data_IF_430188692829
#
_entry.id   IF_430188692829
#
_cell.length_a   1.000
_cell.length_b   1.000
_cell.length_c   1.000
_cell.angle_alpha   90.00
_cell.angle_beta   90.00
_cell.angle_gamma   90.00
#
_symmetry.space_group_name_H-M   'P 1'
#
loop_
_entity.id
_entity.type
_entity.pdbx_description
1 polymer ?
#
# COMPACT_ATOMS: atom_id res chain seq x y z
N UNK A 1 -6.33 27.81 -21.58
CA UNK A 1 -6.43 27.93 -20.25
C UNK A 1 -7.15 26.88 -19.91
N UNK A 2 -6.67 25.43 -19.50
CA UNK A 2 -7.70 25.02 -18.57
C UNK A 2 -7.82 25.02 -17.18
N UNK A 3 -8.84 25.69 -16.70
CA UNK A 3 -8.91 25.69 -15.41
C UNK A 3 -9.02 25.11 -14.46
N UNK A 4 -7.95 25.02 -13.25
CA UNK A 4 -7.39 23.84 -12.30
C UNK A 4 -8.72 24.03 -11.61
N UNK A 5 -9.14 22.47 -11.70
CA UNK A 5 -10.15 22.21 -10.35
C UNK A 5 -9.58 22.42 -9.07
N UNK A 6 -10.54 22.84 -8.28
CA UNK A 6 -9.98 23.37 -6.94
C UNK A 6 -9.00 21.66 -6.04
N UNK A 7 -7.86 21.66 -5.57
CA UNK A 7 -7.28 20.83 -5.53
C UNK A 7 -8.04 20.41 -3.79
N UNK A 8 -8.92 19.37 -4.26
CA UNK A 8 -9.24 18.60 -2.70
C UNK A 8 -8.71 18.32 -1.96
N UNK A 9 -8.11 18.21 -0.63
CA UNK A 9 -7.62 17.78 0.21
C UNK A 9 -7.80 16.60 0.84
N UNK A 10 -9.30 16.52 0.66
CA UNK A 10 -10.01 14.61 1.31
C UNK A 10 -10.03 13.93 0.38
N UNK A 11 -9.74 14.29 -1.01
CA UNK A 11 -9.77 13.25 -1.88
C UNK A 11 -8.58 12.45 -1.44
N UNK A 12 -9.01 11.46 -1.09
CA UNK A 12 -8.33 9.90 -1.21
C UNK A 12 -8.22 9.21 -2.61
N UNK A 13 -6.37 8.51 -2.73
CA UNK A 13 -6.15 8.21 -3.77
C UNK A 13 -6.84 7.13 -4.75
N UNK A 14 -7.64 6.73 -4.11
CA UNK A 14 -8.78 5.75 -4.31
C UNK A 14 -10.41 6.12 -4.04
N UNK A 15 -11.50 5.89 -5.00
CA UNK A 15 -12.38 6.06 -4.66
C UNK A 15 -12.60 4.31 -4.57
N UNK A 16 -13.47 3.57 -3.30
CA UNK A 16 -13.83 2.34 -3.18
C UNK A 16 -15.01 2.32 -3.78
N UNK A 17 -15.73 2.96 -4.23
CA UNK A 17 -17.08 2.79 -4.73
C UNK A 17 -17.11 2.51 -6.45
N UNK A 18 -15.89 3.56 -6.94
CA UNK A 18 -15.80 3.01 -8.12
C UNK A 18 -14.99 2.03 -9.35
N UNK A 19 -15.75 0.83 -8.61
CA UNK A 19 -14.89 -0.44 -9.12
C UNK A 19 -15.80 -0.86 -9.77
N UNK A 20 -15.63 -2.02 -10.52
CA UNK A 20 -16.44 -3.10 -11.33
C UNK A 20 -17.00 -3.82 -10.36
N UNK A 21 -17.87 -3.97 -10.20
CA UNK A 21 -19.13 -5.03 -8.89
C UNK A 21 -18.66 -4.12 -7.79
N UNK A 22 -19.41 -3.38 -7.01
CA UNK A 22 -18.87 -2.76 -5.97
C UNK A 22 -19.37 -3.24 -4.37
N UNK A 23 -20.67 -4.45 -4.75
CA UNK A 23 -21.01 -5.52 -3.79
C UNK A 23 -20.10 -6.89 -3.49
N UNK A 24 -19.71 -6.89 -4.89
CA UNK A 24 -18.61 -8.17 -4.54
C UNK A 24 -16.98 -7.30 -3.79
N UNK A 25 -16.71 -6.07 -3.80
CA UNK A 25 -15.71 -5.74 -3.40
C UNK A 25 -15.78 -5.12 -1.94
N UNK A 26 -16.97 -5.11 -1.13
CA UNK A 26 -17.90 -4.52 -0.33
C UNK A 26 -17.24 -5.66 0.41
N UNK A 27 -17.75 -7.07 0.15
CA UNK A 27 -17.85 -8.02 0.69
C UNK A 27 -16.14 -8.83 0.99
N UNK A 28 -15.62 -8.60 -0.11
CA UNK A 28 -13.77 -8.73 -0.08
C UNK A 28 -13.53 -7.66 1.11
N UNK A 29 -13.94 -6.47 0.79
CA UNK A 29 -12.73 -5.14 1.95
C UNK A 29 -13.22 -6.07 3.26
N UNK A 30 -14.77 -6.28 3.58
CA UNK A 30 -15.42 -6.87 5.14
C UNK A 30 -14.26 -8.52 5.19
N UNK A 31 -13.98 -9.03 4.72
CA UNK A 31 -13.71 -9.96 4.58
C UNK A 31 -12.21 -9.90 5.20
N UNK A 32 -11.26 -8.88 4.29
CA UNK A 32 -10.09 -8.62 4.72
C UNK A 32 -9.99 -7.89 6.01
N UNK A 33 -11.01 -7.26 6.09
CA UNK A 33 -10.96 -6.61 7.76
C UNK A 33 -10.83 -7.69 8.58
N UNK A 34 -11.80 -8.38 8.55
CA UNK A 34 -12.11 -9.83 9.36
C UNK A 34 -10.94 -10.54 9.91
N UNK A 35 -10.13 -11.09 8.68
CA UNK A 35 -8.83 -11.27 8.36
C UNK A 35 -7.35 -10.39 8.82
N UNK A 36 -7.60 -9.23 9.28
CA UNK A 36 -6.73 -8.16 9.50
C UNK A 36 -6.52 -8.09 10.92
N UNK A 37 -8.43 -8.24 11.63
CA UNK A 37 -8.56 -8.35 13.29
C UNK A 37 -8.05 -9.88 13.59
N UNK A 38 -7.52 -10.91 13.00
CA UNK A 38 -7.53 -12.85 13.30
C UNK A 38 -5.88 -12.20 13.25
N UNK A 39 -5.20 -11.69 12.40
CA UNK A 39 -3.65 -11.59 12.13
C UNK A 39 -3.01 -10.71 13.42
N UNK A 40 -3.92 -9.60 13.74
CA UNK A 40 -3.52 -8.69 14.75
C UNK A 40 -3.60 -9.17 16.31
N UNK A 41 -4.60 -10.34 15.96
CA UNK A 41 -4.82 -10.87 17.02
C UNK A 41 -3.87 -12.42 17.83
N UNK A 42 -3.97 -12.60 16.78
CA UNK A 42 -2.81 -14.33 16.80
C UNK A 42 -2.02 -14.17 17.33
N UNK A 43 -1.04 -12.95 17.14
CA UNK A 43 0.37 -12.69 17.26
C UNK A 43 0.81 -12.64 18.77
N UNK A 44 0.13 -11.86 19.52
CA UNK A 44 -0.21 -11.84 20.76
C UNK A 44 -1.13 -12.69 21.69
N UNK A 45 -1.82 -13.47 21.05
CA UNK A 45 -2.55 -14.46 21.74
C UNK A 45 -2.15 -15.49 22.74
N UNK A 46 -2.72 -15.43 23.79
CA UNK A 46 -2.31 -16.56 24.71
C UNK A 46 -3.77 -17.95 25.27
N UNK A 47 -4.51 -17.85 23.72
CA UNK A 47 -5.69 -18.84 24.17
C UNK A 47 -5.83 -20.28 24.40
N UNK A 48 -6.25 -20.78 25.60
CA UNK A 48 -5.93 -22.32 25.02
C UNK A 48 -5.74 -23.03 23.73
N UNK A 49 -5.38 -24.36 23.83
CA UNK A 49 -4.84 -24.65 23.11
C UNK A 49 -6.03 -25.61 22.34
N UNK A 50 -7.18 -25.84 22.78
CA UNK A 50 -8.62 -26.42 22.00
C UNK A 50 -9.36 -24.81 21.41
N UNK A 51 -9.32 -23.96 22.33
CA UNK A 51 -9.57 -22.65 21.53
C UNK A 51 -8.99 -22.23 19.91
N UNK A 52 -7.24 -22.95 20.31
CA UNK A 52 -6.42 -21.81 19.35
C UNK A 52 -6.93 -23.19 17.51
N UNK A 53 -6.72 -24.33 17.88
CA UNK A 53 -7.58 -25.44 17.37
C UNK A 53 -8.83 -25.46 16.82
N UNK A 54 -9.58 -25.18 17.42
CA UNK A 54 -11.03 -24.94 16.54
C UNK A 54 -11.07 -23.65 15.79
N UNK A 55 -10.40 -22.47 16.09
CA UNK A 55 -9.84 -21.35 15.30
C UNK A 55 -9.28 -21.72 13.96
N UNK A 56 -8.34 -22.49 14.09
CA UNK A 56 -7.43 -22.94 12.92
C UNK A 56 -8.64 -24.01 12.01
N UNK A 57 -9.21 -25.29 12.44
CA UNK A 57 -10.01 -25.96 11.82
C UNK A 57 -11.26 -25.16 10.87
N UNK A 58 -10.98 -23.78 11.74
CA UNK A 58 -12.37 -22.70 11.31
C UNK A 58 -11.86 -21.98 9.89
N UNK A 59 -10.28 -21.64 9.68
CA UNK A 59 -10.15 -20.52 8.96
C UNK A 59 -9.19 -22.03 7.95
N UNK A 60 -9.44 -23.22 8.05
CA UNK A 60 -8.60 -24.26 6.97
C UNK A 60 -9.74 -24.18 6.23
N UNK A 61 -11.07 -25.02 7.01
CA UNK A 61 -12.04 -24.99 5.73
C UNK A 61 -12.88 -23.63 5.10
N UNK A 62 -12.10 -22.63 5.67
CA UNK A 62 -12.50 -21.05 4.79
C UNK A 62 -11.71 -21.22 3.44
N UNK A 63 -10.51 -21.80 3.80
CA UNK A 63 -9.46 -21.64 2.84
C UNK A 63 -9.74 -22.03 2.16
N UNK A 64 -10.21 -23.72 2.29
CA UNK A 64 -10.63 -24.88 1.36
C UNK A 64 -11.75 -24.10 0.23
N UNK A 65 -12.92 -23.79 0.77
CA UNK A 65 -13.78 -22.91 0.11
C UNK A 65 -13.85 -21.75 -0.58
N UNK A 66 -12.59 -21.07 -0.80
CA UNK A 66 -11.84 -20.04 -1.28
C UNK A 66 -11.54 -20.98 -2.64
N UNK A 67 -10.35 -21.78 -2.35
CA UNK A 67 -9.72 -22.53 -2.79
C UNK A 67 -10.73 -22.98 -3.93
N UNK A 68 -11.50 -23.71 -3.94
CA UNK A 68 -12.68 -24.13 -4.97
C UNK A 68 -13.81 -23.21 -5.81
N UNK A 69 -13.00 -22.25 -5.70
CA UNK A 69 -13.99 -20.75 -6.23
C UNK A 69 -12.74 -20.52 -7.83
N UNK A 70 -13.06 -20.18 -8.62
CA UNK A 70 -12.24 -19.61 -9.14
C UNK A 70 -11.67 -18.00 -9.15
N UNK A 71 -10.08 -18.70 -9.39
CA UNK A 71 -8.96 -17.90 -9.10
C UNK A 71 -8.96 -16.77 -9.80
N UNK A 72 -8.66 -15.37 -10.09
CA UNK A 72 -7.89 -14.87 -10.51
C UNK A 72 -6.29 -15.24 -11.00
N UNK A 73 -6.46 -15.27 -12.93
CA UNK A 73 -4.89 -15.23 -12.94
C UNK A 73 -3.86 -14.56 -12.12
N UNK A 74 -4.63 -13.22 -11.96
CA UNK A 74 -3.44 -12.05 -11.64
C UNK A 74 -4.48 -10.75 -10.64
N UNK A 75 -3.47 -10.78 -9.45
CA UNK A 75 -4.36 -9.44 -9.48
C UNK A 75 -5.19 -8.25 -10.00
N UNK A 76 -6.47 -7.66 -9.97
CA UNK A 76 -6.86 -6.39 -10.40
C UNK A 76 -6.17 -5.36 -10.65
N UNK A 77 -6.02 -4.71 -11.24
CA UNK A 77 -5.79 -3.59 -11.29
C UNK A 77 -4.19 -3.38 -11.51
N UNK A 78 -3.26 -1.96 -10.94
CA UNK A 78 -2.00 -1.98 -11.46
C UNK A 78 -1.23 -2.66 -10.08
N UNK A 79 -0.43 -3.28 -9.62
CA UNK A 79 -0.17 -3.70 -8.55
C UNK A 79 0.89 -2.63 -7.95
N UNK A 80 1.43 -1.49 -8.52
CA UNK A 80 2.19 0.03 -8.28
C UNK A 80 1.59 1.00 -8.53
N UNK A 81 1.59 1.87 -8.16
CA UNK A 81 0.96 3.42 -8.29
C UNK A 81 1.87 3.86 -9.72
N UNK A 82 3.19 3.21 -10.10
CA UNK A 82 3.90 3.75 -11.02
C UNK A 82 3.85 3.07 -12.26
N UNK A 83 2.87 2.32 -11.90
CA UNK A 83 2.43 1.30 -13.29
C UNK A 83 1.13 1.67 -13.64
N UNK A 84 0.07 2.39 -13.19
CA UNK A 84 -1.37 3.35 -13.09
C UNK A 84 -1.94 3.66 -14.27
N UNK A 85 -0.93 4.48 -14.65
CA UNK A 85 -1.23 5.99 -15.73
C UNK A 85 -2.77 6.49 -15.51
N UNK A 86 -3.26 6.25 -14.57
CA UNK A 86 -4.60 6.50 -14.20
C UNK A 86 -4.34 6.97 -12.54
N UNK A 87 -4.47 7.91 -11.62
CA UNK A 87 -4.29 8.00 -10.17
C UNK A 87 -5.55 7.66 -9.81
N UNK A 88 -6.53 6.55 -10.38
CA UNK A 88 -7.64 5.94 -10.12
C UNK A 88 -7.74 4.49 -10.01
N UNK A 89 -6.33 3.98 -10.73
CA UNK A 89 -6.32 2.62 -11.02
C UNK A 89 -5.87 1.26 -9.62
N UNK A 90 -7.22 1.21 -9.19
CA UNK A 90 -7.44 -0.49 -8.16
C UNK A 90 -6.14 -0.95 -7.41
N UNK A 91 -5.59 -0.31 -6.59
CA UNK A 91 -5.11 -0.54 -5.47
C UNK A 91 -5.96 -1.82 -4.38
N UNK A 92 -6.88 -2.45 -4.79
CA UNK A 92 -7.78 -2.58 -3.37
C UNK A 92 -6.75 -4.08 -2.77
N UNK A 93 -5.88 -4.46 -3.74
CA UNK A 93 -5.36 -5.89 -3.55
C UNK A 93 -3.39 -5.78 -3.52
N UNK A 94 -3.11 -4.21 -3.20
CA UNK A 94 -1.82 -3.77 -2.98
C UNK A 94 -1.53 -4.40 -1.95
N UNK A 95 -0.45 -5.01 -1.53
CA UNK A 95 0.39 -5.34 0.04
C UNK A 95 0.53 -4.18 1.01
N UNK A 96 0.18 -2.91 0.36
CA UNK A 96 0.68 -2.11 1.59
C UNK A 96 -0.88 -0.92 1.86
N UNK A 97 -1.36 -0.57 0.87
CA UNK A 97 -2.82 0.14 0.86
C UNK A 97 -3.82 -0.46 0.17
N UNK A 98 -3.80 -1.59 -0.06
CA UNK A 98 -5.29 -2.46 -0.56
C UNK A 98 -6.12 -2.92 0.64
N UNK A 99 -7.08 -2.26 0.63
CA UNK A 99 -8.27 -2.34 1.59
C UNK A 99 -8.45 -3.55 1.35
N UNK A 100 -8.79 -4.27 0.29
CA UNK A 100 -8.78 -6.09 -0.04
C UNK A 100 -7.75 -6.85 0.55
N UNK A 101 -6.70 -6.60 0.72
CA UNK A 101 -5.21 -7.53 1.01
C UNK A 101 -5.18 -7.08 2.76
N UNK A 102 -5.65 -8.58 3.00
CA UNK A 102 -5.50 -8.46 4.61
C UNK A 102 -3.62 -8.62 4.83
N UNK A 103 -3.00 -8.37 4.30
CA UNK A 103 -1.32 -7.92 4.86
C UNK A 103 -0.90 -6.70 4.86
N UNK A 104 -2.16 -5.97 4.21
CA UNK A 104 -1.86 -4.37 3.83
C UNK A 104 -2.24 -3.43 5.23
N UNK A 105 -1.29 -3.23 5.90
CA UNK A 105 -1.38 -1.88 6.50
C UNK A 105 -2.68 -0.88 6.94
N UNK A 106 -2.83 -0.60 7.44
CA UNK A 106 -4.19 0.34 7.63
C UNK A 106 -3.93 2.06 7.15
N UNK A 107 -2.91 1.90 5.99
CA UNK A 107 -2.21 3.34 5.24
C UNK A 107 -3.01 3.93 4.38
N UNK A 108 -3.69 5.33 4.64
CA UNK A 108 -4.10 5.84 3.56
C UNK A 108 -3.39 7.34 3.46
N UNK A 109 -3.63 7.67 2.52
CA UNK A 109 -2.78 8.73 1.67
C UNK A 109 -3.69 9.47 0.50
N UNK A 110 -3.41 10.55 0.98
CA UNK A 110 -4.42 12.00 -0.20
C UNK A 110 -2.98 12.90 -0.59
N UNK A 111 -3.52 13.75 -1.54
CA UNK A 111 -2.89 14.77 -2.37
C UNK A 111 -2.30 15.98 -1.03
N UNK A 112 -1.75 16.77 -1.11
CA UNK A 112 -1.97 17.79 -0.16
C UNK A 112 -0.87 18.78 -1.00
N UNK A 113 -0.98 19.23 -2.41
CA UNK A 113 -0.37 20.09 -3.02
C UNK A 113 -0.29 19.37 -4.39
N UNK A 114 0.70 20.30 -5.14
CA UNK A 114 0.62 19.98 -6.99
C UNK A 114 1.76 18.68 -6.78
N UNK A 115 2.78 18.74 -5.91
CA UNK A 115 3.35 18.21 -5.61
C UNK A 115 4.00 17.02 -4.66
N UNK A 116 3.13 17.21 -3.55
CA UNK A 116 2.84 17.08 -2.06
C UNK A 116 1.67 15.78 -2.06
N UNK A 117 2.64 14.98 -0.80
CA UNK A 117 1.56 14.01 -0.27
C UNK A 117 1.58 13.87 1.30
N UNK A 118 0.46 13.52 1.87
CA UNK A 118 0.34 13.31 3.15
C UNK A 118 -0.40 12.07 3.31
N UNK A 119 0.57 11.30 4.18
CA UNK A 119 -0.47 9.69 4.71
C UNK A 119 -0.42 9.60 6.19
N UNK A 120 -1.21 8.69 6.39
CA UNK A 120 -1.75 8.17 8.04
C UNK A 120 -1.70 6.36 7.77
N UNK A 121 -0.60 6.20 8.39
CA UNK A 121 -0.95 4.75 9.38
C UNK A 121 -1.04 4.73 10.78
N UNK A 122 -1.72 3.41 11.07
CA UNK A 122 -1.55 3.08 12.65
C UNK A 122 -1.32 1.12 12.56
N UNK A 123 0.04 1.13 12.38
CA UNK A 123 0.23 -0.41 12.59
C UNK A 123 0.33 -0.40 14.00
N UNK A 124 -0.42 -2.00 13.62
CA UNK A 124 -0.60 -3.11 15.26
C UNK A 124 0.64 -3.92 15.35
N UNK A 125 0.23 -4.84 16.87
CA UNK A 125 1.36 -5.67 16.87
C UNK A 125 1.79 -6.85 15.76
N UNK A 126 0.50 -6.97 14.92
CA UNK A 126 0.91 -8.46 13.72
C UNK A 126 2.24 -7.18 13.13
N UNK A 127 2.60 -6.19 13.30
CA UNK A 127 3.48 -5.48 12.30
C UNK A 127 5.05 -5.44 13.27
N UNK A 128 4.97 -5.96 14.23
CA UNK A 128 6.30 -5.58 15.03
C UNK A 128 7.18 -5.80 14.80
N UNK A 129 8.33 -4.73 14.89
CA UNK A 129 10.08 -5.79 14.89
C UNK A 129 10.79 -5.85 15.99
N UNK A 130 11.32 -4.44 16.68
CA UNK A 130 11.63 -4.69 17.96
C UNK A 130 10.58 -4.37 19.40
N UNK A 131 10.64 -5.07 20.34
CA UNK A 131 9.51 -4.62 21.31
C UNK A 131 8.55 -3.54 20.88
N UNK A 132 7.37 -3.67 21.08
CA UNK A 132 6.96 -2.01 20.93
C UNK A 132 6.57 -1.29 19.45
N UNK A 133 7.84 -1.88 18.63
CA UNK A 133 7.79 -0.98 17.46
C UNK A 133 7.61 -1.21 16.15
N UNK A 134 7.30 -0.63 15.48
CA UNK A 134 7.24 -0.87 13.69
C UNK A 134 8.57 -1.71 13.15
N UNK A 135 8.33 -2.81 12.77
CA UNK A 135 9.59 -3.58 12.21
C UNK A 135 10.32 -2.18 11.41
N UNK A 136 11.39 -2.29 10.94
CA UNK A 136 11.95 -1.26 10.05
C UNK A 136 11.52 -1.56 8.35
N UNK A 137 11.29 -3.11 8.11
CA UNK A 137 11.15 -3.09 6.67
C UNK A 137 9.36 -2.66 6.42
N UNK A 138 8.39 -2.59 7.59
CA UNK A 138 7.09 -2.20 6.97
C UNK A 138 6.99 -0.96 7.13
N UNK A 139 8.23 -0.06 7.74
CA UNK A 139 8.64 1.39 7.52
C UNK A 139 8.80 1.56 6.27
N UNK A 140 10.03 0.96 5.89
CA UNK A 140 10.50 1.46 4.45
C UNK A 140 9.22 0.84 3.12
N UNK A 141 8.92 0.20 3.39
CA UNK A 141 7.46 -0.46 2.70
C UNK A 141 6.69 0.45 2.31
N UNK A 142 6.02 1.14 3.42
CA UNK A 142 5.36 2.26 3.25
C UNK A 142 6.06 3.64 2.80
N UNK A 143 6.86 3.51 2.82
CA UNK A 143 7.72 5.30 2.79
C UNK A 143 7.75 4.53 0.65
N UNK A 144 8.19 3.14 0.28
CA UNK A 144 8.02 2.93 -1.32
C UNK A 144 6.72 3.21 -1.49
N UNK A 145 5.61 3.33 -1.18
CA UNK A 145 4.32 3.39 -1.28
C UNK A 145 3.72 4.78 -1.55
N UNK A 146 4.51 5.77 0.03
CA UNK A 146 3.73 7.25 -0.24
C UNK A 146 4.37 7.79 -1.29
N UNK A 147 6.07 7.60 -1.54
CA UNK A 147 6.86 8.09 -2.69
C UNK A 147 6.54 7.34 -4.17
N UNK A 148 6.44 6.02 -3.96
CA UNK A 148 5.45 5.90 -5.18
C UNK A 148 4.52 6.80 -5.97
N UNK A 149 3.41 6.77 -4.83
CA UNK A 149 2.37 7.93 -4.97
C UNK A 149 3.20 9.61 -5.65
N UNK A 150 3.78 9.81 -4.98
CA UNK A 150 4.21 11.29 -5.20
C UNK A 150 4.51 11.91 -6.48
N UNK A 151 5.46 10.39 -6.67
CA UNK A 151 6.59 10.96 -8.21
C UNK A 151 5.15 10.16 -8.96
N UNK A 152 4.24 9.65 -9.01
CA UNK A 152 2.68 10.24 -9.86
C UNK A 152 2.06 11.14 -10.05
N UNK A 153 2.12 11.82 -9.03
CA UNK A 153 1.64 13.38 -9.52
C UNK A 153 2.72 14.17 -10.73
N UNK A 154 3.85 13.69 -10.99
CA UNK A 154 4.62 14.13 -12.34
C UNK A 154 3.86 14.07 -12.99
N UNK A 155 3.34 12.99 -13.70
CA UNK A 155 2.98 12.86 -14.68
C UNK A 155 3.16 11.48 -15.82
N UNK A 156 4.86 11.51 -15.03
CA UNK A 156 5.71 10.71 -15.58
C UNK A 156 5.80 9.30 -14.50
N UNK A 157 4.53 7.95 -15.13
CA UNK A 157 4.83 6.60 -14.28
C UNK A 157 6.69 5.90 -14.20
N UNK A 158 7.01 5.85 -12.94
CA UNK A 158 8.31 5.51 -12.96
C UNK A 158 8.52 4.38 -11.94
N UNK A 159 9.64 3.33 -12.10
CA UNK A 159 9.53 1.91 -11.52
C UNK A 159 10.49 2.69 -10.04
N UNK A 160 10.52 1.85 -9.22
CA UNK A 160 11.94 2.35 -8.02
C UNK A 160 13.19 1.77 -8.36
N UNK A 161 13.96 2.87 -8.55
CA UNK A 161 14.88 2.39 -9.15
C UNK A 161 15.92 2.50 -7.69
N UNK A 162 15.92 3.32 -6.57
CA UNK A 162 16.32 3.06 -5.63
C UNK A 162 15.72 3.70 -4.20
N UNK A 163 15.40 2.81 -2.96
CA UNK A 163 14.93 3.71 -1.77
C UNK A 163 16.39 3.60 -0.79
N UNK A 164 16.32 4.58 -0.36
CA UNK A 164 17.04 4.82 0.91
C UNK A 164 16.10 5.37 1.96
N UNK A 165 16.60 4.46 3.18
CA UNK A 165 15.39 5.26 4.66
C UNK A 165 16.47 5.38 5.63
N UNK A 166 16.21 6.67 6.40
CA UNK A 166 16.76 7.11 7.91
C UNK A 166 16.26 6.55 8.62
N UNK A 167 16.46 5.47 9.38
CA UNK A 167 15.64 5.56 10.94
C UNK A 167 16.23 6.25 12.25
N UNK A 168 15.48 7.41 12.25
CA UNK A 168 15.88 8.33 13.52
C UNK A 168 15.34 8.13 14.63
N UNK A 169 14.99 7.48 14.91
CA UNK A 169 13.89 6.88 16.15
C UNK A 169 13.22 5.89 15.73
N UNK A 170 13.31 4.98 17.14
CA UNK A 170 12.03 3.74 17.23
C UNK A 170 10.46 4.40 16.79
N UNK A 171 10.05 3.60 15.62
CA UNK A 171 8.43 4.10 15.20
C UNK A 171 7.81 3.12 15.78
N UNK A 172 7.15 3.79 16.73
CA UNK A 172 6.12 3.00 17.96
C UNK A 172 4.72 2.50 17.04
N UNK A 173 4.35 1.24 18.07
CA UNK A 173 2.97 0.79 17.46
C UNK A 173 1.81 1.64 17.90
N UNK A 174 0.68 1.04 17.25
CA UNK A 174 -0.74 1.35 17.71
C UNK A 174 -1.02 3.20 18.35
N UNK A 175 0.03 3.73 17.57
CA UNK A 175 -0.50 5.35 17.58
C UNK A 175 -0.17 5.74 15.78
N UNK A 176 -1.28 6.56 15.82
CA UNK A 176 -1.08 7.17 14.31
C UNK A 176 0.07 7.76 14.08
N UNK A 177 0.50 7.61 13.06
CA UNK A 177 1.81 8.26 12.49
C UNK A 177 1.06 8.87 10.87
N UNK A 178 2.15 10.29 11.17
CA UNK A 178 2.00 10.98 9.88
C UNK A 178 2.99 10.86 8.90
N UNK A 179 3.06 10.39 7.61
CA UNK A 179 3.99 10.97 6.56
C UNK A 179 3.80 11.94 5.61
N UNK A 180 4.62 12.72 5.40
CA UNK A 180 4.93 13.90 4.46
C UNK A 180 5.60 13.30 3.26
N UNK A 181 5.24 13.49 1.91
CA UNK A 181 5.88 13.61 1.02
C UNK A 181 6.10 14.54 -0.25
N UNK A 182 7.05 14.67 -1.00
CA UNK A 182 7.37 15.66 -1.84
C UNK A 182 8.09 14.80 -3.15
N UNK A 183 7.40 15.51 -4.42
CA UNK A 183 8.52 15.09 -5.37
C UNK A 183 9.18 16.39 -5.60
N UNK A 184 10.72 15.96 -5.44
CA UNK A 184 11.64 17.29 -5.20
C UNK A 184 12.35 17.57 -6.48
N UNK A 185 12.30 17.17 -7.74
CA UNK A 185 12.85 16.91 -8.47
C UNK A 185 13.18 16.26 -9.57
N UNK A 186 13.19 15.97 -11.04
CA UNK A 186 13.18 15.48 -12.14
C UNK A 186 14.24 15.72 -13.06
N UNK A 187 15.04 14.61 -13.53
CA UNK A 187 16.15 15.29 -14.59
C UNK A 187 16.28 14.02 -15.36
N UNK A 188 15.73 14.25 -16.59
CA UNK A 188 15.35 13.34 -17.84
C UNK A 188 14.08 12.26 -17.27
N UNK A 189 14.67 11.15 -17.26
CA UNK A 189 13.89 9.91 -16.62
C UNK A 189 14.51 9.51 -15.38
N UNK A 190 14.68 10.76 -14.23
CA UNK A 190 14.80 10.29 -13.28
C UNK A 190 13.84 11.42 -12.29
N UNK A 191 13.22 10.74 -11.29
CA UNK A 191 12.30 11.33 -10.19
C UNK A 191 12.69 11.22 -8.79
N UNK A 192 13.05 12.33 -8.64
CA UNK A 192 13.40 12.04 -6.68
C UNK A 192 12.60 13.08 -6.21
N UNK A 193 12.28 12.05 -5.41
CA UNK A 193 11.30 12.49 -3.92
C UNK A 193 11.85 12.05 -2.80
N UNK A 194 11.02 12.66 -1.68
CA UNK A 194 11.54 12.72 -0.52
C UNK A 194 9.99 12.52 0.56
N UNK A 195 10.30 11.76 1.81
CA UNK A 195 8.98 11.16 2.79
C UNK A 195 9.52 10.89 4.50
N UNK A 196 9.01 12.11 4.98
CA UNK A 196 9.30 11.75 6.16
C UNK A 196 7.92 11.31 7.09
N UNK A 197 8.37 10.33 8.54
CA UNK A 197 7.29 9.89 9.01
C UNK A 197 7.50 10.59 10.63
N UNK A 198 6.34 11.25 11.07
CA UNK A 198 6.36 11.44 12.64
C UNK A 198 5.00 10.24 12.73
N UNK A 199 5.71 10.14 14.60
CA UNK A 199 4.80 10.12 15.82
C UNK A 199 4.57 11.27 16.61
N UNK A 200 3.38 11.76 16.54
CA UNK A 200 2.56 12.96 17.22
C UNK A 200 4.25 14.26 16.00
N UNK A 201 4.73 14.95 16.89
CA UNK A 201 5.68 15.66 16.52
C UNK A 201 7.26 15.12 16.37
N UNK A 202 7.59 13.58 16.51
CA UNK A 202 8.88 13.20 17.23
C UNK A 202 8.67 12.79 15.34
N UNK A 203 9.91 13.16 14.79
CA UNK A 203 10.65 12.09 13.29
C UNK A 203 11.07 10.76 13.99
N UNK A 204 10.63 9.74 13.08
CA UNK A 204 11.13 8.63 13.86
C UNK A 204 12.07 7.86 12.27
N UNK A 205 11.28 8.35 10.87
CA UNK A 205 12.37 8.02 9.73
C UNK A 205 12.14 9.11 9.07
N UNK A 206 13.28 8.88 7.72
CA UNK A 206 12.70 9.34 6.51
C UNK A 206 13.27 8.91 5.17
N UNK A 207 12.81 9.15 4.17
CA UNK A 207 13.19 8.50 3.29
C UNK A 207 13.81 9.18 1.86
N UNK A 208 14.67 8.78 1.04
CA UNK A 208 15.04 9.64 -0.27
C UNK A 208 14.73 8.14 -1.48
N UNK A 209 13.71 8.61 -2.18
CA UNK A 209 13.13 7.93 -3.67
C UNK A 209 13.70 8.19 -4.83
N UNK A 210 14.07 7.45 -5.29
CA UNK A 210 14.62 7.39 -6.74
C UNK A 210 14.14 6.98 -7.81
N UNK A 211 12.80 7.44 -9.00
CA UNK A 211 12.34 6.61 -9.36
C UNK A 211 12.78 6.81 -10.93
N UNK A 212 12.56 5.90 -11.71
CA UNK A 212 12.82 5.86 -13.07
C UNK A 212 11.72 5.58 -13.93
N UNK A 213 11.99 6.98 -14.45
CA UNK A 213 10.47 6.86 -15.65
C UNK A 213 10.28 5.93 -16.74
N UNK A 214 9.31 4.85 -16.99
CA UNK A 214 9.84 4.04 -18.17
C UNK A 214 8.18 4.59 -19.13
N UNK A 215 8.94 4.20 -20.37
CA UNK A 215 7.91 4.93 -21.62
C UNK A 215 6.90 3.87 -21.61
N UNK A 216 5.22 4.46 -22.04
CA UNK A 216 4.10 4.04 -22.01
C UNK A 216 4.31 2.47 -22.67
N UNK A 217 5.39 2.69 -23.34
CA UNK A 217 5.27 1.05 -24.50
C UNK A 217 5.56 -0.01 -24.01
N UNK A 218 6.88 0.35 -22.81
CA UNK A 218 7.14 -0.83 -21.47
C UNK A 218 6.73 -0.87 -20.42
N UNK A 219 6.10 -0.23 -20.67
CA UNK A 219 4.98 -0.35 -19.08
C UNK A 219 3.95 -1.53 -19.41
N UNK A 220 3.35 -0.87 -20.90
CA UNK A 220 2.59 -2.13 -21.31
C UNK A 220 2.66 -3.37 -21.97
N UNK A 221 4.02 -3.60 -22.43
CA UNK A 221 4.93 -4.66 -22.62
C UNK A 221 5.20 -5.61 -21.44
N UNK A 222 5.49 -4.93 -20.20
CA UNK A 222 5.48 -5.94 -18.89
C UNK A 222 4.21 -5.97 -18.17
N UNK A 223 3.07 -5.18 -18.80
CA UNK A 223 1.70 -5.57 -17.85
C UNK A 223 1.58 -6.94 -19.06
N UNK A 224 1.83 -6.88 -20.12
CA UNK A 224 1.49 -8.02 -21.10
C UNK A 224 2.13 -9.33 -21.12
N UNK A 225 3.62 -9.07 -20.78
CA UNK A 225 4.49 -10.48 -20.87
C UNK A 225 3.92 -10.81 -19.60
N UNK A 226 2.98 -10.54 -17.97
CA UNK A 226 2.61 -10.65 -16.94
C UNK A 226 1.36 -11.34 -17.45
N UNK A 227 0.51 -11.22 -18.79
CA UNK A 227 -0.78 -12.08 -19.21
C UNK A 227 0.00 -13.16 -20.13
N UNK A 228 0.57 -13.66 -20.29
CA UNK A 228 1.41 -14.63 -20.64
C UNK A 228 2.39 -15.43 -20.11
N UNK A 229 1.47 -16.50 -19.36
CA UNK A 229 2.70 -17.42 -18.44
C UNK A 229 3.73 -18.46 -19.20
N UNK A 230 4.32 -18.30 -19.76
CA UNK A 230 4.69 -19.20 -21.31
C UNK A 230 4.37 -20.55 -20.43
N UNK A 231 3.72 -21.58 -20.76
CA UNK A 231 3.21 -22.94 -20.42
C UNK A 231 4.15 -23.26 -19.94
N UNK A 232 4.20 -24.06 -18.94
CA UNK A 232 4.62 -24.60 -17.67
C UNK A 232 3.22 -25.03 -16.95
#
# INVERSE_FOLDING_TARGET
>A
MAQDDPIDEDRTYYDPDAVPNPTIWREKRRLADAMRRVIEHVVLSDAPQDELSIAADALERYADRLESHPKLVRVMGHPEAATSGDTAAFFDQSPIIGLANPLAPPLSIARSGDRTARATATFGSAYEGPPGHVHGGWVAAAFDEVLGYVQSLGGNPGMTGRLITHYRRPTPLHVELRFEAQLVREEGRKIFTEAQVYAGDTLTAEAEGLFISIPSERLEALATEAIQPEGR
#
